data_IF_026625668128
#
_entry.id   IF_026625668128
#
_cell.length_a   1.000
_cell.length_b   1.000
_cell.length_c   1.000
_cell.angle_alpha   90.00
_cell.angle_beta   90.00
_cell.angle_gamma   90.00
#
_symmetry.space_group_name_H-M   'P 1'
#
loop_
_entity.id
_entity.type
_entity.pdbx_description
1 polymer ?
#
# COMPACT_ATOMS: atom_id res chain seq x y z
N UNK A 1 -13.73 70.62 -28.51
CA UNK A 1 -12.91 69.59 -29.08
C UNK A 1 -12.57 68.80 -27.79
N UNK A 2 -12.96 68.01 -27.41
CA UNK A 2 -12.94 66.39 -26.49
C UNK A 2 -13.27 65.37 -27.46
N UNK A 3 -12.16 64.33 -27.82
CA UNK A 3 -12.17 63.22 -27.79
C UNK A 3 -12.96 62.15 -27.20
N UNK A 4 -13.69 61.17 -27.90
CA UNK A 4 -14.27 60.20 -27.65
C UNK A 4 -13.71 59.23 -27.43
N UNK A 5 -13.37 59.28 -26.31
CA UNK A 5 -12.89 57.70 -25.47
C UNK A 5 -13.00 56.45 -26.04
N UNK A 6 -11.95 55.45 -26.52
CA UNK A 6 -12.77 54.26 -27.44
C UNK A 6 -12.67 53.64 -25.60
N UNK A 7 -13.45 52.46 -25.97
CA UNK A 7 -13.87 51.49 -24.69
C UNK A 7 -12.81 50.32 -25.41
N UNK A 8 -12.03 50.00 -23.82
CA UNK A 8 -10.98 49.08 -23.96
C UNK A 8 -11.30 47.68 -24.41
N UNK A 9 -10.14 47.31 -25.31
CA UNK A 9 -10.39 46.05 -25.91
C UNK A 9 -10.44 44.87 -24.92
N UNK A 10 -11.47 44.27 -24.67
CA UNK A 10 -11.25 42.56 -23.81
C UNK A 10 -9.97 41.58 -24.67
N UNK A 11 -9.13 41.76 -24.05
CA UNK A 11 -7.86 40.75 -24.84
C UNK A 11 -8.78 39.43 -24.83
N UNK A 12 -9.69 39.05 -25.55
CA UNK A 12 -10.59 37.43 -25.85
C UNK A 12 -8.86 36.49 -25.95
N UNK A 13 -8.36 36.26 -25.02
CA UNK A 13 -7.21 35.18 -25.21
C UNK A 13 -7.48 34.03 -25.58
N UNK A 14 -7.44 33.63 -27.17
CA UNK A 14 -7.76 32.59 -27.31
C UNK A 14 -7.18 31.46 -27.00
N UNK A 15 -7.99 30.77 -26.25
CA UNK A 15 -8.47 29.49 -25.61
C UNK A 15 -7.75 28.19 -26.49
N UNK A 16 -6.19 28.14 -26.69
CA UNK A 16 -5.91 26.81 -26.67
C UNK A 16 -6.51 25.85 -26.21
N UNK A 17 -8.05 25.29 -26.73
CA UNK A 17 -8.40 23.77 -26.05
C UNK A 17 -7.23 22.73 -25.71
N UNK A 18 -6.23 22.96 -24.68
CA UNK A 18 -5.32 21.57 -24.30
C UNK A 18 -6.14 20.80 -23.81
N UNK A 19 -5.70 19.22 -24.24
CA UNK A 19 -6.57 18.54 -23.88
C UNK A 19 -6.59 17.61 -22.00
N UNK A 20 -5.51 18.57 -21.32
CA UNK A 20 -5.81 19.13 -20.31
C UNK A 20 -5.80 19.85 -19.49
N UNK A 21 -6.59 20.20 -18.37
CA UNK A 21 -7.35 21.10 -17.87
C UNK A 21 -5.73 21.86 -17.47
N UNK A 22 -5.97 23.39 -17.11
CA UNK A 22 -5.08 23.94 -16.71
C UNK A 22 -4.65 23.61 -15.09
N UNK A 23 -3.53 23.94 -14.75
CA UNK A 23 -3.37 23.67 -13.11
C UNK A 23 -4.30 24.76 -12.43
N UNK A 24 -4.47 24.38 -11.19
CA UNK A 24 -5.50 25.23 -10.31
C UNK A 24 -4.73 26.55 -10.27
N UNK A 25 -5.98 26.87 -10.13
CA UNK A 25 -5.31 28.70 -10.49
C UNK A 25 -4.57 29.33 -9.07
N UNK A 26 -4.82 28.48 -7.72
CA UNK A 26 -4.08 28.50 -6.71
C UNK A 26 -2.60 28.67 -6.69
N UNK A 27 -1.65 27.84 -8.03
CA UNK A 27 -0.79 27.58 -7.63
C UNK A 27 0.42 29.03 -7.98
N UNK A 28 -0.46 30.20 -8.62
CA UNK A 28 0.12 31.25 -8.84
C UNK A 28 0.53 31.71 -7.56
N UNK A 29 -0.13 31.43 -6.13
CA UNK A 29 0.36 32.21 -4.58
C UNK A 29 1.25 31.15 -4.21
N UNK A 30 1.95 30.33 -4.90
CA UNK A 30 3.37 29.78 -4.37
C UNK A 30 4.45 30.44 -4.56
N UNK A 31 4.16 31.78 -4.11
CA UNK A 31 5.51 33.11 -4.51
C UNK A 31 6.62 32.49 -3.13
N UNK A 32 7.98 32.85 -2.77
CA UNK A 32 8.79 32.74 -2.03
C UNK A 32 8.33 33.92 -1.11
N UNK A 33 7.77 35.09 -1.39
CA UNK A 33 7.61 36.04 -0.65
C UNK A 33 6.38 35.70 0.25
N UNK A 34 5.08 34.82 0.16
CA UNK A 34 4.51 34.42 0.66
C UNK A 34 4.77 33.38 1.54
N UNK A 35 5.50 32.42 0.99
CA UNK A 35 5.68 31.71 1.85
C UNK A 35 6.89 32.18 3.21
N UNK A 36 7.75 33.19 2.99
CA UNK A 36 8.16 34.12 4.23
C UNK A 36 6.70 34.57 4.75
N UNK A 37 6.22 34.93 3.94
CA UNK A 37 5.08 35.81 5.59
C UNK A 37 4.23 35.07 5.98
N UNK A 38 3.87 33.73 5.47
CA UNK A 38 3.77 32.67 6.25
C UNK A 38 3.93 32.00 7.56
N UNK A 39 5.50 31.83 7.14
CA UNK A 39 6.10 31.45 8.37
C UNK A 39 6.40 32.20 9.44
N UNK A 40 6.16 33.84 8.92
CA UNK A 40 6.52 34.92 10.02
C UNK A 40 5.44 34.63 10.87
N UNK A 41 3.74 34.59 10.45
CA UNK A 41 2.68 34.27 10.91
C UNK A 41 2.73 33.16 11.79
N UNK A 42 2.96 32.02 11.54
CA UNK A 42 3.21 30.93 12.08
C UNK A 42 4.07 30.98 13.64
N UNK A 43 4.85 31.56 13.40
CA UNK A 43 6.20 32.08 14.14
C UNK A 43 5.31 32.85 15.47
N UNK A 44 4.78 34.42 14.75
CA UNK A 44 3.85 35.12 15.93
C UNK A 44 2.45 34.76 16.35
N UNK A 45 2.13 33.52 15.79
CA UNK A 45 1.05 33.31 16.27
C UNK A 45 2.06 31.14 17.27
N UNK A 46 3.21 31.65 17.45
CA UNK A 46 3.36 30.58 18.66
C UNK A 46 3.39 29.36 17.88
N UNK A 47 3.75 28.84 16.80
CA UNK A 47 3.93 27.73 16.04
C UNK A 47 5.31 27.41 15.47
N UNK A 48 5.64 26.79 16.50
CA UNK A 48 7.36 26.51 16.04
C UNK A 48 7.16 25.21 15.43
N UNK A 49 7.97 25.16 14.36
CA UNK A 49 8.21 23.76 13.91
C UNK A 49 9.41 23.20 14.45
N UNK A 50 9.37 22.73 15.45
CA UNK A 50 9.79 21.73 16.62
C UNK A 50 10.21 20.49 15.66
N UNK A 51 11.32 20.29 15.07
CA UNK A 51 11.74 19.19 13.62
C UNK A 51 12.29 18.19 14.57
N UNK A 52 11.68 17.67 15.69
CA UNK A 52 12.22 16.88 16.77
C UNK A 52 11.42 15.31 16.73
N UNK A 53 10.19 15.91 16.07
CA UNK A 53 9.36 14.33 16.49
C UNK A 53 8.38 14.38 15.20
N UNK A 54 8.14 13.43 14.81
CA UNK A 54 8.14 13.38 13.06
C UNK A 54 5.91 12.55 13.71
N UNK A 55 5.82 12.71 14.98
CA UNK A 55 4.47 12.22 15.64
C UNK A 55 3.77 13.30 15.94
N UNK A 56 4.27 14.36 15.88
CA UNK A 56 3.32 15.27 16.36
C UNK A 56 2.36 16.03 15.49
N UNK A 57 1.02 16.24 15.59
CA UNK A 57 0.23 16.92 14.21
C UNK A 57 1.31 18.36 14.57
N UNK A 58 1.12 18.79 13.12
CA UNK A 58 2.06 19.60 12.55
C UNK A 58 0.82 20.76 13.62
N UNK A 59 1.52 21.94 14.20
CA UNK A 59 0.31 22.83 15.31
C UNK A 59 0.19 23.50 14.05
N UNK A 60 -1.43 23.64 13.76
CA UNK A 60 -2.50 24.19 13.18
C UNK A 60 -2.69 24.92 13.20
N UNK A 61 -2.63 26.58 12.84
CA UNK A 61 -3.65 28.09 12.90
C UNK A 61 -4.88 27.38 13.05
N UNK A 62 -5.41 28.36 14.19
CA UNK A 62 -6.97 27.60 14.14
C UNK A 62 -7.89 28.67 13.21
N UNK A 63 -9.60 27.41 12.48
CA UNK A 63 -9.84 28.11 11.56
C UNK A 63 -10.37 29.44 11.49
N UNK A 64 -10.54 30.03 12.70
CA UNK A 64 -10.79 31.51 12.93
C UNK A 64 -9.42 32.20 12.53
N UNK A 65 -8.42 32.20 12.50
CA UNK A 65 -6.91 32.21 12.07
C UNK A 65 -6.79 32.19 10.22
N UNK A 66 -7.20 31.02 10.26
CA UNK A 66 -6.96 30.85 8.83
C UNK A 66 -8.54 31.59 7.87
N UNK A 67 -9.32 32.41 8.39
CA UNK A 67 -10.22 32.60 7.84
C UNK A 67 -9.72 34.70 7.65
N UNK A 68 -9.33 34.72 8.75
CA UNK A 68 -8.98 35.85 8.86
C UNK A 68 -7.27 36.37 8.22
N UNK A 69 -6.74 35.56 7.20
CA UNK A 69 -5.98 35.43 6.60
C UNK A 69 -6.21 36.11 5.22
N UNK A 70 -5.43 36.77 4.34
CA UNK A 70 -5.29 37.10 2.76
C UNK A 70 -5.64 36.01 1.90
N UNK A 71 -6.65 36.07 0.98
CA UNK A 71 -7.02 34.81 0.02
C UNK A 71 -5.75 34.03 0.02
N UNK A 72 -4.68 34.64 -0.77
CA UNK A 72 -3.71 34.03 -1.09
C UNK A 72 -2.49 33.63 -0.08
N UNK A 73 -2.43 33.76 1.52
CA UNK A 73 -1.89 32.86 2.54
C UNK A 73 -2.91 31.66 2.24
N UNK A 74 -4.00 31.61 2.26
CA UNK A 74 -4.82 30.65 2.40
C UNK A 74 -4.52 29.70 1.86
N UNK A 75 -4.29 29.67 0.57
CA UNK A 75 -4.15 28.71 -0.70
C UNK A 75 -2.74 27.72 -0.02
N UNK A 76 -2.21 28.21 0.50
CA UNK A 76 -0.47 27.63 1.14
C UNK A 76 -1.05 26.68 2.53
N UNK A 77 -1.89 26.66 2.94
CA UNK A 77 -2.40 25.48 4.10
C UNK A 77 -3.41 24.63 3.91
N UNK A 78 -2.87 23.37 3.54
CA UNK A 78 -3.68 22.08 3.02
C UNK A 78 -4.78 22.58 3.86
N UNK A 79 -6.14 21.89 3.57
CA UNK A 79 -6.85 21.92 3.67
C UNK A 79 -7.47 20.61 4.91
N UNK A 80 -8.68 21.42 5.76
CA UNK A 80 -8.73 19.93 6.56
C UNK A 80 -9.37 19.11 5.85
N UNK A 81 -9.04 18.19 6.11
CA UNK A 81 -9.42 16.15 5.65
C UNK A 81 -11.36 16.73 5.73
N UNK A 82 -11.85 15.77 4.72
CA UNK A 82 -13.33 15.92 5.17
C UNK A 82 -13.95 14.98 6.00
N UNK A 83 -14.63 15.52 6.35
CA UNK A 83 -15.54 14.59 7.67
C UNK A 83 -15.72 13.19 7.44
N UNK A 84 -15.94 12.36 8.95
CA UNK A 84 -15.66 11.18 8.19
C UNK A 84 -16.88 10.26 8.03
N UNK A 85 -18.21 11.09 7.77
CA UNK A 85 -19.24 11.00 6.78
C UNK A 85 -19.30 11.35 6.01
N UNK A 86 -18.52 12.53 5.10
CA UNK A 86 -18.62 13.44 3.91
C UNK A 86 -18.72 12.04 3.07
N UNK A 87 -18.93 12.73 1.90
CA UNK A 87 -18.89 11.82 0.40
C UNK A 87 -18.42 12.85 -0.12
N UNK A 88 -16.63 12.02 -0.57
CA UNK A 88 -16.37 12.71 -1.40
C UNK A 88 -15.97 11.78 -2.78
N UNK A 89 -15.52 12.34 -4.46
CA UNK A 89 -15.07 11.44 -5.08
C UNK A 89 -14.11 11.21 -5.39
N UNK A 90 -13.42 10.15 -5.27
CA UNK A 90 -12.08 9.57 -6.20
C UNK A 90 -12.50 9.17 -7.49
N UNK A 91 -11.93 9.76 -8.33
CA UNK A 91 -12.20 9.57 -9.88
C UNK A 91 -14.10 9.47 -9.99
N UNK A 92 -14.52 8.52 -10.54
CA UNK A 92 -15.58 7.89 -11.04
C UNK A 92 -16.73 7.53 -9.62
N UNK A 93 -15.56 7.45 -8.42
CA UNK A 93 -16.13 6.66 -7.09
C UNK A 93 -16.49 7.81 -6.01
N UNK A 94 -17.98 7.20 -5.48
CA UNK A 94 -18.36 8.11 -4.43
C UNK A 94 -17.65 7.37 -3.74
N UNK A 95 -16.76 7.81 -2.47
CA UNK A 95 -16.05 7.04 -1.15
C UNK A 95 -16.49 8.23 -0.16
N UNK A 96 -16.07 6.99 1.21
CA UNK A 96 -16.20 7.92 2.28
C UNK A 96 -14.87 7.85 3.10
N UNK A 97 -14.32 8.45 4.13
CA UNK A 97 -13.23 8.45 4.88
C UNK A 97 -13.57 7.09 6.14
N UNK A 98 -14.61 7.22 6.61
CA UNK A 98 -15.03 5.90 7.37
C UNK A 98 -14.21 4.52 5.86
N UNK A 99 -14.92 4.44 4.90
CA UNK A 99 -14.78 3.91 4.06
C UNK A 99 -16.86 3.33 3.95
N UNK A 100 -16.44 2.55 1.92
CA UNK A 100 -18.12 2.17 1.60
C UNK A 100 -18.09 0.85 1.54
N UNK A 101 -19.01 0.09 1.81
CA UNK A 101 -18.96 -1.17 1.04
C UNK A 101 -19.41 -1.38 -0.05
N UNK A 102 -17.75 -1.16 -0.41
CA UNK A 102 -17.46 -1.36 -1.89
C UNK A 102 -18.03 -2.71 -2.46
N UNK A 103 -18.02 -3.85 -1.37
CA UNK A 103 -18.19 -4.98 -2.04
C UNK A 103 -19.37 -5.49 -1.78
N UNK A 104 -20.54 -4.73 -1.29
CA UNK A 104 -22.09 -5.33 -1.86
C UNK A 104 -22.50 -4.03 -3.24
N UNK A 105 -21.80 -3.32 -2.96
CA UNK A 105 -21.67 -2.38 -4.70
C UNK A 105 -21.30 -3.20 -5.57
N UNK A 106 -19.73 -3.52 -5.59
CA UNK A 106 -20.03 -4.07 -6.82
C UNK A 106 -20.64 -5.13 -7.27
N UNK A 107 -20.79 -6.13 -5.76
CA UNK A 107 -21.98 -7.09 -6.25
C UNK A 107 -23.48 -7.40 -6.60
N UNK A 108 -23.80 -6.07 -6.54
CA UNK A 108 -24.78 -5.14 -6.95
C UNK A 108 -24.73 -5.00 -8.58
N UNK A 109 -24.07 -4.44 -8.76
CA UNK A 109 -23.19 -4.22 -10.04
C UNK A 109 -23.38 -5.17 -11.47
N UNK A 110 -22.64 -6.15 -10.65
CA UNK A 110 -22.00 -7.87 -10.90
C UNK A 110 -23.70 -8.09 -11.76
N UNK A 111 -24.93 -8.22 -10.91
CA UNK A 111 -25.86 -8.73 -10.74
C UNK A 111 -26.63 -8.14 -11.63
N UNK A 112 -26.54 -6.85 -12.05
CA UNK A 112 -26.90 -5.67 -13.17
C UNK A 112 -26.61 -6.17 -14.61
N UNK A 113 -25.40 -6.43 -14.20
CA UNK A 113 -24.24 -6.84 -15.62
C UNK A 113 -24.83 -8.45 -16.13
N UNK A 114 -25.11 -9.14 -15.56
CA UNK A 114 -25.45 -10.67 -15.73
C UNK A 114 -26.64 -10.74 -16.29
N UNK A 115 -28.04 -9.38 -15.32
CA UNK A 115 -29.20 -9.19 -16.36
C UNK A 115 -28.95 -8.98 -17.61
N UNK A 116 -28.19 -7.63 -17.71
CA UNK A 116 -27.94 -6.72 -19.14
C UNK A 116 -27.51 -7.78 -20.02
N UNK A 117 -26.79 -9.25 -20.20
CA UNK A 117 -26.16 -9.96 -20.95
C UNK A 117 -26.98 -11.06 -20.99
N UNK A 118 -28.04 -10.92 -20.06
CA UNK A 118 -29.35 -12.19 -20.51
C UNK A 118 -28.70 -13.55 -19.74
N UNK A 119 -27.95 -13.39 -18.64
CA UNK A 119 -26.81 -14.83 -18.39
C UNK A 119 -27.90 -15.20 -17.00
N UNK A 120 -28.27 -13.93 -15.85
CA UNK A 120 -29.32 -14.62 -14.64
C UNK A 120 -29.95 -13.41 -15.19
N UNK A 121 -31.51 -13.60 -14.65
CA UNK A 121 -32.35 -12.55 -14.60
C UNK A 121 -32.81 -11.79 -13.12
N UNK A 122 -32.42 -12.87 -11.89
CA UNK A 122 -32.59 -12.67 -10.51
C UNK A 122 -31.78 -12.97 -9.65
N UNK A 123 -30.05 -13.25 -10.50
CA UNK A 123 -29.32 -13.38 -9.28
C UNK A 123 -28.85 -11.86 -8.54
N UNK A 124 -28.87 -12.75 -7.21
CA UNK A 124 -29.20 -11.82 -5.43
C UNK A 124 -27.89 -12.32 -4.94
N UNK A 125 -26.74 -11.76 -4.56
CA UNK A 125 -25.74 -11.65 -3.59
C UNK A 125 -26.29 -12.53 -2.37
N UNK A 126 -26.05 -13.87 -1.76
CA UNK A 126 -26.45 -14.18 -0.72
C UNK A 126 -25.20 -14.63 0.51
N UNK A 127 -24.88 -14.15 1.59
CA UNK A 127 -23.95 -14.67 2.42
C UNK A 127 -24.30 -16.23 2.81
N UNK A 128 -23.16 -16.80 2.49
CA UNK A 128 -23.34 -17.94 2.80
C UNK A 128 -22.87 -18.78 3.96
N UNK A 129 -22.25 -17.78 4.64
CA UNK A 129 -21.37 -17.89 6.31
C UNK A 129 -21.68 -17.01 7.48
N UNK A 130 -21.27 -17.48 8.39
CA UNK A 130 -21.77 -16.57 9.83
C UNK A 130 -20.52 -15.29 9.25
N UNK A 131 -21.20 -14.01 9.73
CA UNK A 131 -20.57 -12.72 9.69
C UNK A 131 -20.17 -12.18 11.20
N UNK A 132 -19.08 -12.12 10.98
CA UNK A 132 -18.75 -11.97 12.49
C UNK A 132 -19.57 -10.71 13.00
N UNK A 133 -20.56 -11.12 14.11
CA UNK A 133 -21.63 -10.07 14.72
C UNK A 133 -21.47 -8.51 15.13
N UNK A 134 -20.27 -8.00 14.60
CA UNK A 134 -19.96 -6.91 14.78
C UNK A 134 -20.29 -5.27 13.86
N UNK A 135 -20.85 -5.75 12.43
CA UNK A 135 -21.74 -4.95 12.35
C UNK A 135 -22.98 -4.82 11.65
N UNK A 136 -24.30 -5.37 12.73
CA UNK A 136 -25.44 -4.95 12.56
C UNK A 136 -26.17 -5.46 13.97
N UNK A 137 -25.58 -4.68 14.98
CA UNK A 137 -26.26 -3.93 16.22
C UNK A 137 -25.94 -2.48 16.36
N UNK A 138 -26.77 -1.89 15.81
CA UNK A 138 -27.47 -0.51 17.13
C UNK A 138 -28.42 -1.02 17.95
N UNK A 139 -28.08 -0.73 19.05
CA UNK A 139 -28.74 -0.57 20.20
C UNK A 139 -28.51 -2.00 21.01
N UNK A 140 -28.01 -1.82 22.37
CA UNK A 140 -27.84 -2.63 23.44
C UNK A 140 -27.90 -4.11 23.52
N UNK A 141 -26.33 -4.51 23.99
CA UNK A 141 -26.48 -4.82 25.16
C UNK A 141 -24.98 -4.98 25.64
N UNK A 142 -24.89 -4.87 27.11
CA UNK A 142 -23.47 -5.10 27.79
C UNK A 142 -22.95 -6.45 27.98
N UNK A 143 -21.80 -7.12 27.35
CA UNK A 143 -21.18 -8.14 28.05
C UNK A 143 -19.92 -7.68 27.84
N UNK A 144 -18.95 -7.38 28.48
CA UNK A 144 -17.14 -7.22 28.72
C UNK A 144 -16.70 -8.62 28.89
N UNK A 145 -16.80 -8.81 27.84
CA UNK A 145 -15.43 -9.96 27.52
C UNK A 145 -14.15 -9.57 26.59
N UNK A 146 -12.91 -9.87 27.30
CA UNK A 146 -11.85 -10.02 25.72
C UNK A 146 -11.23 -10.65 24.73
N UNK A 147 -11.18 -10.47 23.63
CA UNK A 147 -11.55 -11.05 22.10
C UNK A 147 -10.44 -12.11 22.20
N UNK A 148 -10.56 -13.27 22.23
CA UNK A 148 -9.98 -14.25 22.04
C UNK A 148 -9.88 -15.13 20.67
N UNK A 149 -11.04 -14.73 20.13
CA UNK A 149 -11.36 -15.12 19.23
C UNK A 149 -10.92 -15.17 17.49
N UNK A 150 -9.71 -14.28 17.19
CA UNK A 150 -8.96 -14.51 16.33
C UNK A 150 -9.04 -15.48 15.80
N UNK A 151 -7.97 -16.43 16.73
CA UNK A 151 -7.68 -18.24 15.70
C UNK A 151 -9.12 -18.77 15.48
N UNK A 152 -9.64 -19.07 16.62
CA UNK A 152 -10.59 -19.64 16.40
C UNK A 152 -11.94 -19.33 15.05
N UNK A 153 -11.73 -17.92 14.69
CA UNK A 153 -12.12 -17.36 13.54
C UNK A 153 -11.47 -17.65 12.57
N UNK A 154 -10.52 -17.53 12.31
CA UNK A 154 -9.46 -17.59 11.15
C UNK A 154 -9.79 -19.00 10.36
N UNK A 155 -9.44 -20.02 11.35
CA UNK A 155 -9.76 -21.62 11.20
C UNK A 155 -10.74 -22.09 10.96
N UNK A 156 -12.18 -21.29 11.05
CA UNK A 156 -13.42 -21.53 10.99
C UNK A 156 -13.79 -21.02 9.56
N UNK A 157 -13.29 -19.60 9.24
CA UNK A 157 -13.11 -19.40 7.85
C UNK A 157 -12.43 -20.40 6.88
N UNK A 158 -11.47 -21.23 7.01
CA UNK A 158 -10.45 -21.84 6.26
C UNK A 158 -11.34 -23.16 6.18
N UNK A 159 -11.97 -23.58 7.25
CA UNK A 159 -13.01 -24.49 6.99
C UNK A 159 -13.98 -24.36 6.13
N UNK A 160 -14.74 -22.69 5.72
CA UNK A 160 -15.90 -22.67 4.94
C UNK A 160 -15.16 -22.61 3.52
N UNK A 161 -13.62 -22.01 3.14
CA UNK A 161 -13.09 -21.78 2.33
C UNK A 161 -13.14 -23.38 1.64
N UNK A 162 -13.04 -23.83 1.76
CA UNK A 162 -12.53 -25.77 1.63
C UNK A 162 -13.73 -25.95 1.26
N UNK A 163 -14.74 -25.92 2.07
CA UNK A 163 -15.99 -26.60 2.14
C UNK A 163 -16.89 -25.94 0.74
N UNK A 164 -16.87 -24.76 0.35
CA UNK A 164 -16.89 -23.86 -0.64
C UNK A 164 -16.08 -24.56 -1.97
N UNK A 165 -14.97 -24.45 -1.96
CA UNK A 165 -14.09 -25.71 -2.80
C UNK A 165 -14.96 -26.64 -3.18
N UNK A 166 -14.98 -27.95 -2.82
CA UNK A 166 -15.52 -28.61 -2.68
C UNK A 166 -17.01 -28.63 -3.58
N UNK A 167 -17.60 -28.03 -2.53
CA UNK A 167 -18.78 -27.85 -3.08
C UNK A 167 -18.87 -27.10 -4.81
N UNK A 168 -18.31 -26.73 -5.02
CA UNK A 168 -18.17 -25.55 -6.03
C UNK A 168 -17.80 -26.92 -7.31
N UNK A 169 -16.57 -27.82 -6.69
CA UNK A 169 -15.86 -28.88 -7.48
C UNK A 169 -16.79 -30.10 -7.98
N UNK A 170 -18.00 -30.33 -7.06
CA UNK A 170 -19.00 -31.23 -7.42
C UNK A 170 -20.44 -30.84 -8.07
N UNK A 171 -20.79 -29.30 -7.36
CA UNK A 171 -21.71 -28.45 -8.52
C UNK A 171 -21.10 -28.35 -10.17
N UNK A 172 -19.70 -28.01 -10.34
CA UNK A 172 -19.63 -27.99 -11.63
C UNK A 172 -19.61 -29.68 -12.07
N UNK A 173 -19.05 -31.03 -11.67
CA UNK A 173 -19.36 -31.77 -12.23
C UNK A 173 -20.84 -32.23 -12.54
N UNK A 174 -21.57 -31.71 -11.71
CA UNK A 174 -23.19 -31.87 -11.74
C UNK A 174 -23.46 -31.15 -12.97
N UNK A 175 -23.27 -30.34 -12.69
CA UNK A 175 -23.01 -29.17 -14.35
C UNK A 175 -22.48 -29.49 -15.67
N UNK A 176 -21.53 -30.45 -15.70
CA UNK A 176 -21.23 -31.52 -16.98
C UNK A 176 -22.00 -32.52 -17.24
N UNK A 177 -22.43 -33.33 -16.25
CA UNK A 177 -23.40 -34.10 -16.11
C UNK A 177 -24.55 -33.52 -16.82
N UNK A 178 -25.30 -32.54 -16.53
CA UNK A 178 -26.43 -32.12 -17.07
C UNK A 178 -26.22 -31.35 -18.27
N UNK A 179 -25.11 -30.85 -18.70
CA UNK A 179 -24.96 -29.87 -20.30
C UNK A 179 -24.97 -30.78 -20.52
N UNK A 180 -24.38 -31.83 -20.49
CA UNK A 180 -23.86 -33.60 -21.85
C UNK A 180 -25.11 -34.60 -21.72
N UNK A 181 -25.98 -34.34 -20.44
CA UNK A 181 -27.37 -35.67 -20.83
C UNK A 181 -28.83 -34.45 -21.63
N UNK A 182 -28.83 -32.98 -21.42
CA UNK A 182 -29.31 -31.67 -22.00
C UNK A 182 -29.11 -30.66 -21.67
N UNK A 183 -28.34 -30.07 -22.97
CA UNK A 183 -28.01 -28.55 -22.76
C UNK A 183 -28.72 -27.71 -22.35
N UNK A 184 -30.23 -27.61 -22.88
CA UNK A 184 -31.18 -26.42 -22.62
C UNK A 184 -32.10 -26.74 -21.37
N UNK A 185 -31.81 -27.73 -20.65
CA UNK A 185 -32.68 -28.03 -18.94
C UNK A 185 -32.07 -26.54 -18.01
N UNK A 186 -33.40 -26.21 -17.53
CA UNK A 186 -33.29 -25.08 -16.66
C UNK A 186 -32.45 -25.06 -15.42
N UNK A 187 -31.98 -26.85 -14.78
CA UNK A 187 -31.14 -27.37 -13.77
C UNK A 187 -30.12 -27.00 -14.19
N UNK A 188 -29.64 -26.76 -15.66
CA UNK A 188 -28.19 -25.89 -16.07
C UNK A 188 -27.83 -24.75 -15.24
N UNK A 189 -28.85 -23.87 -15.30
CA UNK A 189 -28.93 -22.33 -14.93
C UNK A 189 -29.12 -22.46 -13.41
N UNK A 190 -30.03 -23.04 -13.00
CA UNK A 190 -30.11 -22.98 -11.34
C UNK A 190 -28.57 -23.89 -10.59
N UNK A 191 -27.77 -24.48 -11.24
CA UNK A 191 -26.38 -25.10 -10.80
C UNK A 191 -25.62 -23.86 -11.37
N UNK A 192 -25.42 -23.03 -11.93
CA UNK A 192 -24.44 -22.54 -12.49
C UNK A 192 -24.75 -20.97 -11.15
N UNK A 193 -26.02 -20.43 -11.23
CA UNK A 193 -26.66 -19.86 -9.94
C UNK A 193 -25.34 -20.21 -8.97
N UNK A 194 -26.27 -21.37 -8.35
CA UNK A 194 -25.33 -21.62 -7.53
C UNK A 194 -23.90 -21.74 -7.37
N UNK A 195 -22.99 -21.97 -8.19
CA UNK A 195 -21.53 -21.92 -8.33
C UNK A 195 -21.54 -20.55 -8.14
N UNK A 196 -22.23 -19.69 -8.79
CA UNK A 196 -21.78 -18.12 -8.95
C UNK A 196 -22.03 -17.56 -7.41
N UNK A 197 -22.37 -18.28 -6.70
CA UNK A 197 -23.32 -17.41 -5.17
C UNK A 197 -22.07 -17.78 -4.31
N UNK A 198 -21.55 -19.34 -4.53
CA UNK A 198 -20.30 -20.11 -3.67
C UNK A 198 -18.95 -19.41 -4.45
N UNK A 199 -18.96 -19.08 -5.48
CA UNK A 199 -17.30 -18.25 -5.75
C UNK A 199 -17.66 -16.91 -5.17
N UNK A 200 -18.76 -16.14 -5.23
CA UNK A 200 -19.21 -14.83 -4.82
C UNK A 200 -18.79 -14.76 -3.00
N UNK A 201 -19.12 -15.73 -2.29
CA UNK A 201 -18.88 -16.13 -1.33
C UNK A 201 -17.23 -16.31 -0.88
N UNK A 202 -16.59 -17.35 -1.60
CA UNK A 202 -15.45 -17.37 -1.35
C UNK A 202 -14.29 -16.23 -1.53
N UNK A 203 -15.18 -15.38 -2.68
CA UNK A 203 -14.12 -13.88 -2.67
C UNK A 203 -14.77 -13.06 -1.47
N UNK A 204 -15.98 -13.23 -1.00
CA UNK A 204 -15.47 -12.35 0.23
C UNK A 204 -15.05 -13.02 1.47
N UNK A 205 -15.10 -14.41 1.47
CA UNK A 205 -14.38 -14.69 2.67
C UNK A 205 -12.27 -14.52 2.41
N UNK A 206 -12.51 -14.49 1.37
CA UNK A 206 -10.63 -14.07 0.85
C UNK A 206 -10.24 -12.81 1.14
N UNK A 207 -11.60 -12.15 1.06
CA UNK A 207 -11.35 -10.38 1.12
C UNK A 207 -11.30 -10.04 2.53
N UNK A 208 -12.35 -10.72 3.98
CA UNK A 208 -12.00 -10.73 4.85
C UNK A 208 -10.80 -11.32 5.61
N UNK A 209 -9.99 -12.07 4.73
CA UNK A 209 -8.70 -12.42 5.35
C UNK A 209 -7.43 -11.50 5.42
N UNK A 210 -7.66 -10.66 4.27
CA UNK A 210 -6.61 -9.63 4.01
C UNK A 210 -6.30 -8.73 5.29
N UNK A 211 -6.79 -8.28 6.11
CA UNK A 211 -5.87 -7.75 7.31
C UNK A 211 -5.22 -9.00 8.05
N UNK A 212 -5.45 -10.33 8.17
CA UNK A 212 -4.45 -10.79 8.85
C UNK A 212 -3.62 -11.65 8.28
N UNK A 213 -3.95 -11.30 6.61
CA UNK A 213 -2.23 -11.80 5.82
C UNK A 213 -1.51 -10.62 6.09
N UNK A 214 -1.80 -9.19 6.39
CA UNK A 214 -1.21 -7.71 6.43
C UNK A 214 -0.05 -7.67 7.41
N UNK A 215 -1.01 -8.37 8.77
CA UNK A 215 -0.35 -8.55 9.81
C UNK A 215 0.99 -9.76 9.63
N UNK A 216 0.29 -10.44 9.46
CA UNK A 216 1.75 -11.62 9.45
C UNK A 216 2.54 -11.60 8.29
N UNK A 217 2.44 -10.56 7.12
CA UNK A 217 3.37 -10.09 6.49
C UNK A 217 4.37 -8.94 7.04
N UNK A 218 3.53 -8.04 7.93
CA UNK A 218 3.83 -7.22 8.84
C UNK A 218 5.14 -8.25 9.84
N UNK A 219 4.70 -8.64 10.47
CA UNK A 219 5.62 -9.59 11.58
C UNK A 219 6.93 -9.85 10.77
N UNK A 220 6.51 -10.93 9.54
CA UNK A 220 7.18 -11.55 8.74
C UNK A 220 8.57 -10.28 8.43
N UNK A 221 8.20 -8.95 7.93
CA UNK A 221 9.05 -8.18 7.72
C UNK A 221 9.96 -7.39 8.95
N UNK A 222 9.53 -7.40 9.89
CA UNK A 222 10.23 -6.97 11.18
C UNK A 222 10.87 -8.13 11.68
N UNK A 223 10.60 -9.36 11.92
CA UNK A 223 11.46 -10.55 11.96
C UNK A 223 12.77 -10.38 11.29
N UNK A 224 12.36 -10.46 10.54
CA UNK A 224 13.44 -10.08 9.17
C UNK A 224 14.78 -8.89 9.29
N UNK A 225 14.08 -7.69 9.85
CA UNK A 225 15.07 -6.64 10.41
C UNK A 225 15.95 -7.22 11.57
N UNK A 226 14.89 -7.64 12.95
CA UNK A 226 15.68 -8.26 13.52
C UNK A 226 16.80 -8.91 13.00
N UNK A 227 16.62 -10.45 12.47
CA UNK A 227 17.51 -10.92 12.21
C UNK A 227 18.25 -10.24 11.60
N UNK A 228 18.61 -8.96 10.72
CA UNK A 228 19.46 -8.38 10.00
C UNK A 228 20.70 -7.40 10.71
N UNK A 229 19.76 -6.79 12.23
CA UNK A 229 20.29 -6.32 12.66
C UNK A 229 21.30 -6.68 13.63
N UNK A 230 21.12 -8.13 14.07
CA UNK A 230 21.41 -8.89 15.24
C UNK A 230 22.60 -9.22 14.21
N UNK A 231 23.01 -10.18 12.79
CA UNK A 231 24.01 -10.22 12.01
C UNK A 231 24.45 -9.41 11.70
N UNK A 232 24.55 -7.64 11.75
CA UNK A 232 25.17 -6.83 11.43
C UNK A 232 26.03 -6.42 13.07
N UNK A 233 25.15 -6.65 13.99
CA UNK A 233 25.87 -6.46 15.49
C UNK A 233 27.33 -7.62 15.54
N UNK A 234 26.79 -8.79 15.51
CA UNK A 234 27.73 -9.65 15.35
C UNK A 234 28.75 -9.83 14.93
N UNK A 235 28.87 -8.99 13.13
CA UNK A 235 29.93 -8.06 12.01
C UNK A 235 30.52 -7.22 12.97
N UNK A 236 30.02 -6.79 13.27
CA UNK A 236 30.77 -5.68 14.50
C UNK A 236 31.77 -5.93 15.38
N UNK A 237 30.97 -6.58 16.47
CA UNK A 237 31.75 -7.45 17.48
C UNK A 237 33.05 -8.66 16.96
N UNK A 238 32.60 -9.31 15.55
CA UNK A 238 33.87 -9.71 15.21
C UNK A 238 34.82 -8.51 14.63
N UNK A 239 34.63 -7.74 14.49
CA UNK A 239 35.62 -6.88 13.16
C UNK A 239 36.11 -5.64 14.84
N UNK A 240 35.46 -5.54 15.54
CA UNK A 240 35.85 -5.15 17.02
C UNK A 240 36.86 -5.93 17.82
N UNK A 241 36.60 -7.45 18.14
CA UNK A 241 37.47 -8.08 18.21
C UNK A 241 39.08 -8.01 17.55
N UNK A 242 38.68 -8.45 15.57
CA UNK A 242 40.18 -8.38 15.68
C UNK A 242 41.01 -7.14 15.22
N UNK A 243 39.89 -5.60 15.62
CA UNK A 243 40.66 -4.56 15.19
C UNK A 243 41.25 -4.06 16.68
N UNK A 244 41.03 -4.71 17.86
CA UNK A 244 41.47 -5.01 19.27
C UNK A 244 42.38 -5.82 19.78
N UNK A 245 43.00 -7.30 18.33
CA UNK A 245 44.01 -8.20 18.27
C UNK A 245 45.04 -7.24 17.59
N UNK A 246 44.74 -6.54 16.44
CA UNK A 246 45.57 -5.68 15.61
C UNK A 246 46.40 -4.45 16.60
N UNK A 247 45.53 -4.03 17.31
CA UNK A 247 46.40 -3.08 18.04
C UNK A 247 47.10 -3.78 19.08
N UNK A 248 46.56 -4.82 19.63
CA UNK A 248 47.67 -5.39 20.79
C UNK A 248 48.83 -5.92 20.08
N UNK A 249 48.62 -6.56 18.93
CA UNK A 249 49.58 -6.92 18.13
C UNK A 249 50.54 -5.76 17.86
N UNK A 250 50.31 -4.45 17.72
CA UNK A 250 51.34 -3.41 17.13
C UNK A 250 51.54 -2.81 18.77
N UNK A 251 50.88 -3.04 19.87
CA UNK A 251 51.48 -2.78 21.23
C UNK A 251 52.49 -3.72 22.03
N UNK A 252 52.53 -4.89 21.26
CA UNK A 252 53.59 -6.30 21.68
C UNK A 252 54.36 -5.77 20.86
N UNK A 253 54.54 -5.31 19.13
CA UNK A 253 55.33 -5.29 18.73
C UNK A 253 56.26 -3.43 18.89
N UNK A 254 56.05 -2.79 20.21
CA UNK A 254 56.80 -1.98 20.70
C UNK A 254 57.94 -1.97 21.43
N UNK A 255 57.64 -3.47 22.73
CA UNK A 255 59.11 -4.11 23.26
C UNK A 255 59.49 -4.81 22.65
N UNK A 256 59.76 -5.73 21.30
CA UNK A 256 60.66 -6.13 20.85
C UNK A 256 60.76 -5.98 18.96
N UNK A 257 61.63 -5.08 19.14
CA UNK A 257 62.19 -5.37 17.58
C UNK A 257 63.08 -6.20 16.78
N UNK A 258 62.41 -7.40 16.02
CA UNK A 258 62.45 -8.54 15.24
C UNK A 258 61.65 -9.24 13.81
N UNK A 259 61.68 -8.72 12.63
CA UNK A 259 61.26 -10.50 12.02
C UNK A 259 60.02 -10.58 11.83
N UNK A 260 58.99 -10.26 10.61
CA UNK A 260 58.26 -10.23 10.46
C UNK A 260 57.59 -10.36 9.05
N UNK A 261 58.41 -10.66 7.76
CA UNK A 261 58.11 -10.92 6.99
C UNK A 261 57.84 -11.81 5.83
N UNK A 262 56.93 -12.49 6.28
CA UNK A 262 56.52 -14.16 6.04
C UNK A 262 54.72 -13.76 5.81
N UNK A 263 53.87 -13.59 6.30
CA UNK A 263 52.54 -13.59 5.82
C UNK A 263 51.49 -12.70 4.75
N UNK A 264 52.21 -11.74 4.35
CA UNK A 264 51.90 -10.32 3.58
C UNK A 264 51.92 -10.97 2.07
N UNK A 265 53.05 -12.64 1.93
CA UNK A 265 53.23 -13.10 0.35
C UNK A 265 52.28 -13.34 0.27
N UNK A 266 51.83 -14.55 1.01
CA UNK A 266 50.59 -15.72 1.03
C UNK A 266 49.32 -15.27 0.77
N UNK A 267 48.69 -13.88 1.34
CA UNK A 267 47.51 -13.68 1.27
C UNK A 267 47.34 -12.86 -0.57
N UNK A 268 48.22 -12.04 -0.77
CA UNK A 268 48.71 -11.40 -2.13
C UNK A 268 48.48 -12.72 -3.41
N UNK A 269 49.43 -13.97 -2.92
CA UNK A 269 49.29 -14.87 -3.89
C UNK A 269 47.64 -15.81 -4.14
N UNK A 270 47.41 -15.91 -3.14
CA UNK A 270 45.88 -15.78 -3.27
C UNK A 270 44.88 -15.58 -3.90
N UNK A 271 44.94 -13.59 -3.65
CA UNK A 271 44.04 -12.86 -3.99
C UNK A 271 44.27 -12.70 -5.60
N UNK A 272 45.05 -13.02 -6.03
CA UNK A 272 45.95 -12.71 -7.40
C UNK A 272 45.67 -14.36 -8.34
N UNK A 273 45.30 -15.62 -7.64
CA UNK A 273 44.80 -17.17 -7.96
C UNK A 273 43.39 -17.14 -7.72
N UNK A 274 42.87 -15.95 -7.34
CA UNK A 274 40.87 -15.79 -7.28
C UNK A 274 40.45 -15.07 -8.52
N UNK A 275 41.68 -14.14 -8.39
CA UNK A 275 41.65 -13.09 -9.69
C UNK A 275 41.24 -13.18 -10.84
N UNK A 276 42.43 -14.02 -10.93
CA UNK A 276 42.86 -15.22 -12.26
C UNK A 276 41.35 -15.94 -12.80
N UNK A 277 40.77 -16.96 -12.02
CA UNK A 277 39.84 -17.74 -12.02
C UNK A 277 38.49 -17.08 -12.09
N UNK A 278 38.58 -16.29 -11.39
CA UNK A 278 36.57 -15.31 -11.96
C UNK A 278 37.03 -14.40 -13.18
N UNK A 279 38.06 -14.29 -13.92
CA UNK A 279 38.67 -13.70 -15.40
C UNK A 279 37.86 -14.81 -16.44
N UNK A 280 38.72 -16.20 -15.87
CA UNK A 280 38.02 -17.73 -16.37
C UNK A 280 37.13 -18.06 -16.61
N UNK A 281 35.89 -17.57 -15.88
CA UNK A 281 34.82 -17.31 -15.62
C UNK A 281 34.11 -17.20 -16.19
N UNK A 282 34.16 -16.04 -16.06
CA UNK A 282 33.37 -14.82 -17.16
C UNK A 282 33.65 -14.75 -18.79
N UNK A 283 34.98 -15.07 -19.02
CA UNK A 283 35.45 -15.79 -20.42
C UNK A 283 34.67 -16.65 -20.81
N UNK A 284 34.00 -18.00 -20.35
CA UNK A 284 33.74 -18.98 -20.08
C UNK A 284 31.95 -18.54 -20.75
N UNK A 285 31.42 -18.02 -19.34
CA UNK A 285 30.28 -17.49 -19.77
C UNK A 285 30.02 -16.78 -20.94
N UNK A 286 30.91 -15.82 -20.94
CA UNK A 286 30.31 -14.99 -22.80
C UNK A 286 30.75 -16.35 -23.84
N UNK A 287 31.22 -17.29 -23.90
CA UNK A 287 31.40 -17.71 -24.52
C UNK A 287 30.29 -19.14 -25.09
N UNK A 288 29.74 -18.95 -23.89
CA UNK A 288 28.13 -19.53 -23.67
C UNK A 288 27.03 -18.86 -24.16
N UNK A 289 27.11 -17.53 -23.66
CA UNK A 289 26.35 -16.40 -24.10
C UNK A 289 26.44 -15.98 -26.07
N UNK A 290 27.55 -16.50 -26.45
CA UNK A 290 28.08 -16.58 -27.86
C UNK A 290 27.26 -17.75 -28.72
N UNK A 291 27.30 -18.16 -27.92
CA UNK A 291 26.84 -20.18 -28.59
C UNK A 291 25.18 -20.39 -28.59
N UNK A 292 24.35 -19.48 -27.23
CA UNK A 292 23.38 -19.72 -27.03
C UNK A 292 22.73 -18.38 -27.56
N UNK A 293 23.07 -17.36 -28.03
CA UNK A 293 22.67 -16.49 -29.02
C UNK A 293 22.13 -16.78 -30.38
#
# INVERSE_FOLDING_TARGET
MADPQQPGQVEDEDIVLSFFPDPPPFYKHFTPENLERLRQIESDAGLHENNDDPTSPAAKLSPEQILALPTELRYLIPPEPPADDAEFHVFDTVAKAKGTDVFMKNMEYIADQLKMQGVFQDWQYEQLYPSDSSLTTTTTSVSSQPPTTSNSASLDRQNYLFRFLRSILLSYISLLGIVAADAVSEQKDQKLKDIMTMVANMHALINEYRPHQARQTLIERMEEQVRRKQAEIEGVRKMGEKVREVLASFGAGDTEGKDGVGDVVEEDAAAKEMARKMDAQRGAWETLEEALG
#
